data_IF_758001916523
#
_entry.id   IF_758001916523
#
_cell.length_a   1.000
_cell.length_b   1.000
_cell.length_c   1.000
_cell.angle_alpha   90.00
_cell.angle_beta   90.00
_cell.angle_gamma   90.00
#
_symmetry.space_group_name_H-M   'P 1'
#
loop_
_entity.id
_entity.type
_entity.pdbx_description
1 polymer ?
#
# COMPACT_ATOMS: atom_id res chain seq x y z
N UNK A 1 0.12 17.33 13.79
CA UNK A 1 -0.95 18.23 13.06
C UNK A 1 -0.88 19.25 11.54
N UNK A 2 -1.25 18.81 10.71
CA UNK A 2 -0.92 19.13 9.46
C UNK A 2 -2.34 19.83 9.38
N UNK A 3 -1.55 21.76 9.50
CA UNK A 3 -2.52 22.85 9.16
C UNK A 3 -3.21 23.07 8.17
N UNK A 4 -1.88 22.84 7.46
CA UNK A 4 -2.71 23.20 5.58
C UNK A 4 -3.86 22.20 4.67
N UNK A 5 -3.50 20.72 5.20
CA UNK A 5 -4.36 19.47 5.07
C UNK A 5 -5.44 19.86 5.97
N UNK A 6 -5.11 20.36 7.16
CA UNK A 6 -6.56 20.40 7.97
C UNK A 6 -6.73 19.30 8.35
N UNK A 7 -5.84 18.27 8.88
CA UNK A 7 -5.39 16.80 9.65
C UNK A 7 -4.39 16.62 10.17
N UNK A 8 -4.72 15.54 10.85
CA UNK A 8 -4.18 15.07 12.32
C UNK A 8 -3.00 14.19 11.51
N UNK A 9 -1.83 14.14 11.80
CA UNK A 9 -0.97 13.48 10.83
C UNK A 9 -0.13 12.66 11.81
N UNK A 10 0.69 11.38 11.72
CA UNK A 10 1.41 10.54 12.43
C UNK A 10 2.09 9.92 11.38
N UNK A 11 3.66 9.89 11.03
CA UNK A 11 4.98 9.28 10.94
C UNK A 11 5.41 8.34 11.35
N UNK A 12 4.70 7.21 10.76
CA UNK A 12 5.71 6.04 11.92
C UNK A 12 6.43 5.20 11.04
N UNK A 13 7.61 4.72 11.25
CA UNK A 13 8.49 3.41 10.24
C UNK A 13 8.16 2.00 10.82
N UNK A 14 8.24 1.27 10.67
CA UNK A 14 8.15 -0.26 10.84
C UNK A 14 9.38 -0.70 9.80
N UNK A 15 10.00 -1.39 10.43
CA UNK A 15 10.89 -2.28 9.16
C UNK A 15 11.75 -0.95 8.97
N UNK A 16 11.77 -0.71 7.56
CA UNK A 16 11.94 0.38 6.22
C UNK A 16 10.66 0.87 5.81
N UNK A 17 9.87 0.80 6.17
CA UNK A 17 8.34 0.84 5.36
C UNK A 17 7.61 2.18 6.16
N UNK A 18 7.90 3.43 5.86
CA UNK A 18 7.21 4.61 5.96
C UNK A 18 5.78 4.31 6.13
N UNK A 19 4.88 4.65 7.40
CA UNK A 19 3.23 4.68 7.25
C UNK A 19 3.12 6.01 7.83
N UNK A 20 2.46 6.56 7.23
CA UNK A 20 1.84 7.24 7.53
C UNK A 20 0.09 7.61 8.22
N UNK A 21 -0.39 7.89 9.05
CA UNK A 21 -1.59 7.41 9.99
C UNK A 21 -2.04 9.10 10.03
N UNK A 22 -3.12 9.35 9.15
CA UNK A 22 -4.41 10.56 9.40
C UNK A 22 -5.35 10.63 9.68
N UNK A 23 -5.97 11.67 10.31
CA UNK A 23 -7.07 11.43 10.29
C UNK A 23 -7.95 13.22 9.96
N UNK A 24 -8.78 13.12 9.21
CA UNK A 24 -9.47 14.53 8.60
C UNK A 24 -10.01 15.45 9.89
N UNK A 25 -9.97 16.33 9.71
CA UNK A 25 -10.46 17.30 10.82
C UNK A 25 -11.61 17.94 10.55
N UNK A 26 -11.94 17.86 9.25
CA UNK A 26 -12.97 18.41 8.17
C UNK A 26 -13.68 16.86 7.33
N UNK A 27 -15.08 16.78 7.99
CA UNK A 27 -15.46 15.52 7.48
C UNK A 27 -15.79 16.08 5.81
N UNK A 28 -16.03 17.32 5.75
CA UNK A 28 -16.43 17.95 4.14
C UNK A 28 -15.61 17.79 2.91
N UNK A 29 -13.77 17.48 3.38
CA UNK A 29 -12.73 17.59 2.67
C UNK A 29 -12.89 16.71 1.90
N UNK A 30 -12.13 16.24 0.83
CA UNK A 30 -11.94 14.84 -0.15
C UNK A 30 -11.60 14.24 0.81
N UNK A 31 -10.47 14.06 1.56
CA UNK A 31 -9.80 12.84 2.66
C UNK A 31 -11.48 12.53 3.87
N UNK A 32 -12.18 13.60 4.17
CA UNK A 32 -13.17 13.19 5.26
C UNK A 32 -14.06 12.75 4.19
N UNK A 33 -14.46 12.75 2.83
CA UNK A 33 -15.25 12.32 1.95
C UNK A 33 -15.17 10.68 1.55
N UNK A 34 -13.84 10.64 2.14
CA UNK A 34 -12.84 9.12 1.56
C UNK A 34 -13.36 8.32 2.75
N UNK A 35 -13.18 9.03 4.10
CA UNK A 35 -13.29 7.85 5.33
C UNK A 35 -15.19 7.68 5.53
N UNK A 36 -16.02 8.79 5.09
CA UNK A 36 -17.09 8.45 4.90
C UNK A 36 -17.59 7.04 4.22
N UNK A 37 -17.32 7.61 3.05
CA UNK A 37 -17.49 6.27 2.20
C UNK A 37 -16.81 4.85 2.45
N UNK A 38 -15.68 5.16 2.52
CA UNK A 38 -14.86 3.71 3.11
C UNK A 38 -14.36 3.21 4.33
N UNK A 39 -14.46 4.05 5.03
CA UNK A 39 -14.06 3.88 6.46
C UNK A 39 -12.85 3.86 6.64
N UNK A 40 -12.27 3.63 7.58
CA UNK A 40 -10.85 3.46 8.05
C UNK A 40 -10.30 2.88 7.31
N UNK A 41 -8.80 2.76 6.51
CA UNK A 41 -8.45 1.74 5.94
C UNK A 41 -6.87 2.21 5.00
N UNK A 42 -6.46 1.55 4.42
CA UNK A 42 -5.37 1.62 3.38
C UNK A 42 -6.24 2.99 2.29
N UNK A 43 -5.50 4.41 2.14
CA UNK A 43 -5.64 5.15 1.22
C UNK A 43 -4.76 5.57 0.16
N UNK A 44 -3.78 5.57 0.34
CA UNK A 44 -2.27 5.57 -0.63
C UNK A 44 -1.39 4.91 -0.44
N UNK A 45 -0.36 4.78 -1.32
CA UNK A 45 0.68 4.29 -1.33
C UNK A 45 1.88 5.60 -1.70
N UNK A 46 2.96 5.64 -1.68
CA UNK A 46 3.84 6.30 -2.03
C UNK A 46 4.91 6.27 -2.10
N UNK A 47 5.47 6.76 -3.83
CA UNK A 47 6.80 6.30 -4.44
C UNK A 47 7.88 7.70 -4.38
N UNK A 48 9.05 7.19 -4.10
CA UNK A 48 10.10 8.17 -3.76
C UNK A 48 10.65 8.38 -5.42
N UNK A 49 10.55 9.20 -6.33
CA UNK A 49 11.27 9.47 -7.28
C UNK A 49 12.45 10.76 -7.97
N UNK A 50 13.14 10.42 -8.45
CA UNK A 50 14.44 11.17 -8.59
C UNK A 50 13.98 12.72 -8.95
N UNK A 51 13.13 13.05 -9.96
CA UNK A 51 12.33 14.24 -10.36
C UNK A 51 10.85 14.20 -10.75
N UNK A 52 10.11 14.94 -9.73
CA UNK A 52 9.42 14.58 -9.66
C UNK A 52 8.19 15.76 -10.58
N UNK A 53 9.12 16.52 -11.54
CA UNK A 53 8.10 17.41 -12.51
C UNK A 53 8.12 16.32 -13.66
N UNK A 54 9.61 15.54 -13.85
CA UNK A 54 9.37 14.51 -15.10
C UNK A 54 8.30 13.43 -14.54
N UNK A 55 8.09 13.16 -13.77
CA UNK A 55 7.15 12.31 -13.15
C UNK A 55 5.93 12.83 -13.58
N UNK A 56 5.12 14.23 -13.21
CA UNK A 56 4.50 14.92 -13.78
C UNK A 56 4.04 14.62 -15.33
N UNK A 57 5.32 14.87 -15.77
CA UNK A 57 4.83 15.03 -17.46
C UNK A 57 5.16 13.71 -18.19
N UNK A 58 5.63 12.68 -17.26
CA UNK A 58 5.00 11.00 -17.33
C UNK A 58 3.67 10.53 -17.63
N UNK A 59 2.89 10.92 -16.72
CA UNK A 59 1.68 11.12 -16.40
C UNK A 59 0.61 11.71 -16.65
N UNK A 60 0.94 12.68 -17.71
CA UNK A 60 0.41 14.01 -18.04
C UNK A 60 0.61 13.19 -19.75
N UNK A 61 1.54 12.72 -19.97
CA UNK A 61 1.81 12.20 -21.21
C UNK A 61 0.58 10.75 -21.45
N UNK A 62 0.43 9.91 -20.41
CA UNK A 62 -0.63 8.85 -20.32
C UNK A 62 -2.14 8.86 -19.85
N UNK A 63 -2.05 10.63 -20.12
CA UNK A 63 -3.54 10.92 -19.52
C UNK A 63 -4.15 10.49 -18.12
N UNK A 64 -2.96 10.14 -17.13
CA UNK A 64 -3.47 10.37 -15.92
C UNK A 64 -3.88 11.88 -15.04
N UNK A 65 -5.06 11.78 -14.39
CA UNK A 65 -4.99 12.72 -13.66
C UNK A 65 -4.35 13.33 -12.87
N UNK A 66 -3.68 14.08 -12.55
CA UNK A 66 -2.96 14.62 -11.42
C UNK A 66 -3.89 15.66 -10.72
N UNK A 67 -4.46 14.98 -9.24
CA UNK A 67 -5.32 15.65 -8.16
C UNK A 67 -5.22 16.29 -7.59
N UNK A 68 -3.72 16.19 -6.87
CA UNK A 68 -2.70 17.69 -6.19
C UNK A 68 -1.81 17.34 -6.92
N UNK A 69 -0.89 18.92 -6.98
CA UNK A 69 0.07 19.15 -7.34
C UNK A 69 1.24 20.28 -6.83
N UNK A 70 1.96 19.61 -5.78
CA UNK A 70 3.20 20.73 -5.51
C UNK A 70 4.68 20.45 -5.54
N UNK A 71 4.65 21.36 -6.20
CA UNK A 71 5.80 21.72 -7.23
C UNK A 71 7.29 21.23 -6.11
N UNK A 72 7.90 20.35 -6.35
CA UNK A 72 9.12 19.61 -5.34
C UNK A 72 8.75 19.37 -4.23
N UNK A 73 7.56 19.14 -3.47
CA UNK A 73 6.75 18.17 -2.51
C UNK A 73 6.16 17.01 -2.91
N UNK A 74 5.20 16.84 -3.78
CA UNK A 74 4.55 15.92 -4.09
C UNK A 74 3.22 16.08 -4.88
N UNK A 75 3.05 14.94 -5.62
CA UNK A 75 1.78 14.86 -6.44
C UNK A 75 0.73 13.66 -6.13
N UNK A 76 -0.32 13.76 -5.68
CA UNK A 76 -1.16 12.47 -5.93
C UNK A 76 -2.21 12.07 -7.40
N UNK A 77 -2.45 11.20 -7.64
CA UNK A 77 -2.96 10.89 -8.66
C UNK A 77 -4.61 10.41 -8.37
N UNK A 78 -5.30 10.34 -9.92
CA UNK A 78 -6.92 10.14 -9.68
C UNK A 78 -6.69 9.10 -10.05
N UNK A 79 -7.28 7.44 -8.80
CA UNK A 79 -6.96 6.25 -8.65
C UNK A 79 -8.02 5.80 -10.00
N UNK A 80 -9.15 6.25 -10.77
CA UNK A 80 -9.45 5.73 -11.62
C UNK A 80 -8.60 5.59 -12.88
N UNK A 81 -8.01 6.22 -13.14
CA UNK A 81 -6.90 6.28 -14.26
C UNK A 81 -5.48 5.74 -13.93
N UNK A 82 -5.32 4.92 -12.69
CA UNK A 82 -4.25 4.15 -12.28
C UNK A 82 -5.17 2.78 -11.66
N UNK A 83 -5.90 1.66 -12.10
CA UNK A 83 -6.25 1.01 -12.23
C UNK A 83 -6.53 0.97 -10.48
N UNK A 84 -7.27 1.70 -9.92
CA UNK A 84 -7.48 1.64 -8.31
C UNK A 84 -6.26 1.97 -7.40
N UNK A 85 -5.25 2.56 -7.96
CA UNK A 85 -3.96 3.19 -7.16
C UNK A 85 -3.93 4.18 -6.78
N UNK A 86 -4.48 4.75 -5.65
CA UNK A 86 -4.20 6.09 -5.47
C UNK A 86 -2.53 6.42 -5.18
N UNK A 87 -1.48 7.05 -6.36
CA UNK A 87 -0.68 7.00 -6.16
C UNK A 87 -0.12 8.55 -5.92
N UNK A 88 0.82 8.98 -4.80
CA UNK A 88 1.35 9.68 -4.42
C UNK A 88 2.79 10.04 -4.66
N UNK A 89 3.73 10.67 -5.48
CA UNK A 89 4.65 10.89 -5.43
C UNK A 89 5.59 11.91 -5.10
N UNK A 90 6.98 11.49 -4.48
CA UNK A 90 8.05 12.52 -4.18
C UNK A 90 8.61 12.94 -3.95
N UNK A 91 9.50 13.76 -3.97
CA UNK A 91 10.95 13.70 -3.66
C UNK A 91 12.01 12.76 -2.69
N UNK A 92 13.32 12.06 -3.75
CA UNK A 92 14.36 11.47 -2.68
C UNK A 92 14.76 11.52 -1.20
N UNK A 93 14.52 13.13 -0.82
CA UNK A 93 14.88 13.83 0.53
C UNK A 93 13.72 14.17 1.03
N UNK A 94 12.54 13.95 1.13
CA UNK A 94 11.19 14.17 1.54
C UNK A 94 11.26 14.50 3.24
N UNK A 95 11.05 15.94 3.11
CA UNK A 95 11.44 16.22 4.17
C UNK A 95 10.51 15.56 5.58
N UNK A 96 11.06 15.60 6.77
CA UNK A 96 10.14 14.82 7.62
C UNK A 96 10.46 13.33 7.99
N UNK A 97 11.30 12.25 7.03
CA UNK A 97 11.03 11.31 7.01
C UNK A 97 12.56 11.00 7.49
N UNK A 98 11.65 9.69 9.00
CA UNK A 98 12.31 9.29 9.82
C UNK A 98 13.36 8.45 9.45
N UNK A 99 13.85 8.04 8.14
CA UNK A 99 14.79 7.63 8.12
C UNK A 99 15.51 8.02 7.37
N UNK A 100 15.93 8.98 7.24
CA UNK A 100 16.71 10.45 6.78
C UNK A 100 17.58 10.61 7.96
N UNK A 101 17.22 10.52 9.27
CA UNK A 101 17.52 11.36 10.39
C UNK A 101 18.79 10.18 10.60
N UNK A 102 19.98 11.36 11.42
CA UNK A 102 21.28 10.15 11.76
C UNK A 102 21.10 9.63 12.75
N UNK A 103 21.82 8.61 12.56
CA UNK A 103 21.71 6.78 13.54
C UNK A 103 20.40 6.32 13.39
N UNK A 104 19.43 6.47 12.55
CA UNK A 104 18.43 5.81 12.10
C UNK A 104 18.77 3.84 11.85
N UNK A 105 17.85 3.19 12.56
CA UNK A 105 18.30 1.88 11.86
C UNK A 105 17.10 1.13 11.88
N UNK A 106 16.64 -0.11 11.12
CA UNK A 106 15.83 -1.13 11.22
C UNK A 106 16.14 -2.22 12.18
N UNK A 107 17.18 -2.17 12.44
CA UNK A 107 17.57 -3.01 13.60
C UNK A 107 16.44 -3.34 14.81
N UNK A 108 15.93 -2.27 14.99
CA UNK A 108 15.28 -2.39 16.45
C UNK A 108 13.80 -3.46 16.25
N UNK A 109 13.07 -2.77 14.69
CA UNK A 109 12.35 -3.71 14.46
C UNK A 109 12.30 -5.45 14.08
N UNK A 110 13.48 -5.82 13.27
CA UNK A 110 14.40 -7.30 13.20
C UNK A 110 14.53 -8.38 15.30
N UNK A 111 15.19 -7.01 16.01
CA UNK A 111 15.21 -7.40 17.24
C UNK A 111 14.01 -7.55 17.53
N UNK A 112 12.59 -6.85 17.76
CA UNK A 112 11.29 -7.12 17.92
C UNK A 112 10.69 -8.63 18.08
N UNK A 113 9.55 -8.58 18.90
CA UNK A 113 9.06 -10.26 18.61
C UNK A 113 8.32 -10.09 17.48
N UNK A 114 7.80 -9.52 16.78
CA UNK A 114 7.25 -9.18 15.52
C UNK A 114 8.47 -9.79 14.58
N UNK A 115 9.43 -8.87 14.54
CA UNK A 115 10.63 -9.72 13.97
C UNK A 115 10.60 -8.89 12.29
N UNK A 116 10.11 -8.07 11.99
CA UNK A 116 10.01 -7.26 10.73
C UNK A 116 10.90 -7.22 9.79
N UNK A 117 11.77 -7.64 8.93
CA UNK A 117 12.66 -8.11 8.16
C UNK A 117 12.65 -6.76 6.78
N UNK A 118 11.39 -6.89 6.43
CA UNK A 118 11.09 -5.74 5.47
C UNK A 118 9.46 -5.31 5.60
N UNK A 119 9.39 -5.27 3.70
CA UNK A 119 8.31 -4.78 3.13
C UNK A 119 8.09 -5.75 1.92
N UNK A 120 7.18 -6.54 1.00
CA UNK A 120 7.47 -7.70 0.66
C UNK A 120 6.06 -7.66 -0.75
N UNK A 121 5.32 -6.93 -0.18
CA UNK A 121 4.26 -6.73 -1.08
C UNK A 121 3.19 -5.68 -0.60
N UNK A 122 2.69 -5.01 -1.82
CA UNK A 122 1.38 -4.33 -1.81
C UNK A 122 0.37 -4.80 -2.40
N UNK A 123 -0.51 -5.12 -1.93
CA UNK A 123 -1.33 -5.40 -2.48
C UNK A 123 -2.91 -5.00 -3.08
N UNK A 124 -3.26 -4.70 -4.64
CA UNK A 124 -4.15 -3.99 -5.34
C UNK A 124 -5.06 -4.60 -5.80
N UNK A 125 -6.94 -4.53 -5.27
CA UNK A 125 -7.84 -5.34 -5.78
C UNK A 125 -7.94 -5.13 -7.07
N UNK A 126 -7.95 -5.34 -7.99
CA UNK A 126 -8.24 -4.89 -9.94
C UNK A 126 -8.98 -5.49 -10.49
N UNK A 127 -9.93 -5.07 -11.40
CA UNK A 127 -11.26 -5.66 -12.37
C UNK A 127 -10.48 -6.70 -13.74
N UNK A 128 -9.38 -5.84 -13.81
CA UNK A 128 -8.83 -6.17 -15.19
C UNK A 128 -7.16 -6.16 -14.63
N UNK A 129 -6.90 -7.46 -14.36
CA UNK A 129 -5.44 -7.53 -13.81
C UNK A 129 -4.44 -7.59 -15.17
N UNK A 130 -4.72 -8.08 -16.35
CA UNK A 130 -3.86 -8.20 -17.20
C UNK A 130 -3.76 -6.13 -17.79
N UNK A 131 -5.02 -5.40 -17.81
CA UNK A 131 -4.93 -4.48 -17.89
C UNK A 131 -4.04 -3.47 -17.43
N UNK A 132 -4.00 -3.95 -16.00
CA UNK A 132 -3.81 -3.29 -14.35
C UNK A 132 -1.98 -3.52 -14.68
N UNK A 133 -1.63 -4.75 -14.85
CA UNK A 133 0.00 -5.31 -15.18
C UNK A 133 0.26 -4.08 -16.11
N UNK A 134 -0.19 -4.68 -17.54
CA UNK A 134 0.86 -3.44 -18.89
C UNK A 134 0.83 -2.49 -18.56
N UNK A 135 -0.39 -1.51 -17.64
CA UNK A 135 -0.07 0.07 -17.70
C UNK A 135 0.92 -0.19 -16.37
N UNK A 136 0.90 -0.32 -15.14
CA UNK A 136 2.01 -0.38 -14.45
C UNK A 136 3.63 -0.67 -15.04
N UNK A 137 3.52 -1.63 -15.60
CA UNK A 137 4.95 -2.20 -16.51
C UNK A 137 5.13 -0.83 -17.20
N UNK A 138 4.18 -0.03 -18.22
CA UNK A 138 4.87 1.05 -19.06
C UNK A 138 5.20 2.42 -18.22
N UNK A 139 4.35 2.32 -17.36
CA UNK A 139 4.23 3.23 -16.21
C UNK A 139 6.00 3.42 -15.76
N UNK A 140 6.62 2.55 -15.04
CA UNK A 140 7.39 2.35 -14.11
C UNK A 140 8.61 1.51 -15.00
N UNK A 141 9.42 2.58 -15.35
CA UNK A 141 10.92 2.12 -16.36
C UNK A 141 11.62 0.68 -15.19
N UNK A 142 11.82 0.14 -15.72
CA UNK A 142 12.50 -1.05 -14.92
C UNK A 142 11.89 -2.31 -14.13
N UNK A 143 10.40 -1.91 -14.33
CA UNK A 143 9.26 -2.76 -13.91
C UNK A 143 9.17 -4.12 -14.59
N UNK A 144 9.26 -5.51 -13.72
CA UNK A 144 9.32 -6.51 -14.12
C UNK A 144 7.98 -7.51 -13.82
N UNK A 145 7.69 -8.20 -14.10
CA UNK A 145 6.73 -9.49 -13.70
C UNK A 145 7.17 -10.10 -13.44
N UNK A 146 6.78 -10.60 -11.93
CA UNK A 146 7.92 -11.94 -11.53
C UNK A 146 7.22 -12.89 -11.40
N UNK A 147 6.09 -12.93 -11.56
CA UNK A 147 5.40 -14.31 -11.14
C UNK A 147 2.79 -13.75 -11.79
N UNK A 148 2.67 -15.40 -12.25
CA UNK A 148 1.55 -14.53 -12.16
C UNK A 148 0.73 -15.78 -11.69
N UNK A 149 0.42 -15.88 -10.84
CA UNK A 149 0.15 -17.29 -9.37
C UNK A 149 -1.51 -17.55 -9.66
N UNK A 150 -2.16 -18.62 -9.64
CA UNK A 150 -3.52 -19.23 -9.64
C UNK A 150 -3.20 -18.81 -7.92
N UNK A 151 -4.15 -18.69 -7.19
CA UNK A 151 -4.84 -18.37 -5.86
C UNK A 151 -6.33 -19.67 -5.85
N UNK A 152 -6.85 -19.88 -4.89
CA UNK A 152 -7.96 -20.59 -5.09
C UNK A 152 -9.34 -19.47 -5.25
N UNK A 153 -9.15 -18.66 -4.97
CA UNK A 153 -10.23 -17.84 -5.21
C UNK A 153 -9.94 -16.25 -6.23
N UNK A 154 -8.96 -16.22 -6.40
CA UNK A 154 -8.22 -15.08 -6.86
C UNK A 154 -6.80 -15.74 -7.85
N UNK A 155 -6.51 -14.60 -8.92
CA UNK A 155 -4.99 -14.66 -9.92
C UNK A 155 -4.43 -13.47 -9.15
N UNK A 156 -3.35 -14.14 -8.79
CA UNK A 156 -2.54 -12.60 -8.53
C UNK A 156 -0.96 -12.69 -9.45
N UNK A 157 -0.77 -11.24 -9.72
CA UNK A 157 0.54 -10.61 -10.30
C UNK A 157 0.99 -10.08 -9.77
N UNK A 158 2.46 -10.82 -9.65
CA UNK A 158 3.24 -9.68 -8.94
C UNK A 158 4.55 -8.97 -9.48
N UNK A 159 4.63 -7.65 -9.44
CA UNK A 159 5.35 -7.04 -10.45
C UNK A 159 6.67 -6.45 -9.69
N UNK A 160 7.69 -6.25 -9.49
CA UNK A 160 8.75 -5.53 -8.87
C UNK A 160 8.64 -4.20 -9.32
N UNK A 161 8.97 -3.27 -8.82
CA UNK A 161 8.51 -1.79 -8.79
C UNK A 161 10.29 -1.16 -7.75
N UNK A 162 11.11 -1.17 -8.18
CA UNK A 162 12.06 -0.58 -7.97
C UNK A 162 12.48 -1.83 -6.69
N UNK A 163 12.67 -1.35 -5.12
CA UNK A 163 12.41 -2.30 -4.22
C UNK A 163 11.62 -3.28 -3.78
N UNK A 164 10.28 -3.11 -3.70
CA UNK A 164 8.99 -3.77 -3.60
C UNK A 164 8.31 -4.61 -4.73
N UNK A 165 7.50 -5.00 -4.20
CA UNK A 165 6.60 -5.70 -4.94
C UNK A 165 5.42 -4.95 -5.27
N UNK A 166 4.35 -4.75 -6.22
CA UNK A 166 2.89 -4.64 -6.43
C UNK A 166 2.27 -5.75 -6.67
N UNK A 167 1.16 -6.28 -5.98
CA UNK A 167 0.71 -7.26 -6.28
C UNK A 167 -0.55 -7.07 -6.25
N UNK A 168 -0.95 -7.65 -8.27
CA UNK A 168 -2.43 -7.35 -8.65
C UNK A 168 -3.31 -8.30 -8.60
N UNK A 169 -4.52 -8.53 -7.74
CA UNK A 169 -5.51 -9.12 -7.56
C UNK A 169 -6.53 -9.11 -8.44
N UNK A 170 -6.86 -10.18 -9.21
CA UNK A 170 -8.32 -9.84 -9.93
C UNK A 170 -9.11 -11.07 -9.20
N UNK A 171 -10.13 -10.92 -9.08
CA UNK A 171 -10.82 -12.51 -8.85
C UNK A 171 -11.38 -13.13 -9.96
N UNK A 172 -11.14 -14.70 -10.05
CA UNK A 172 -11.42 -15.79 -10.59
C UNK A 172 -13.00 -15.77 -10.99
N UNK A 173 -13.82 -15.28 -10.21
CA UNK A 173 -15.49 -15.50 -9.89
C UNK A 173 -15.97 -14.24 -9.75
N UNK A 174 -17.55 -14.17 -10.78
CA UNK A 174 -17.91 -12.79 -10.32
C UNK A 174 -18.34 -12.63 -8.74
N UNK A 175 -18.88 -13.83 -8.18
CA UNK A 175 -18.81 -14.02 -6.57
C UNK A 175 -17.92 -14.24 -5.78
N UNK A 176 -16.63 -14.41 -5.80
CA UNK A 176 -15.02 -14.32 -5.44
C UNK A 176 -15.19 -12.86 -4.44
N UNK A 177 -14.26 -13.19 -3.41
CA UNK A 177 -14.20 -12.83 -2.35
C UNK A 177 -13.48 -11.05 -2.96
N UNK A 178 -12.82 -11.41 -3.54
CA UNK A 178 -11.68 -10.41 -4.55
C UNK A 178 -13.37 -9.47 -5.64
N UNK A 179 -14.10 -9.92 -6.04
CA UNK A 179 -14.98 -9.65 -6.72
C UNK A 179 -16.08 -9.22 -5.55
N UNK A 180 -16.37 -9.55 -4.93
CA UNK A 180 -17.10 -8.80 -3.44
C UNK A 180 -16.41 -7.65 -2.76
N UNK A 181 -15.02 -7.83 -2.54
CA UNK A 181 -14.52 -6.73 -2.21
C UNK A 181 -14.61 -5.28 -3.28
N UNK A 182 -14.17 -5.69 -4.46
CA UNK A 182 -14.33 -4.55 -5.49
C UNK A 182 -15.24 -4.00 -5.82
N UNK A 183 -16.54 -4.73 -5.54
CA UNK A 183 -18.20 -4.35 -5.25
C UNK A 183 -18.37 -3.35 -4.48
N UNK A 184 -17.87 -3.69 -3.32
CA UNK A 184 -17.93 -3.10 -1.81
C UNK A 184 -17.35 -1.84 -1.91
N UNK A 185 -15.99 -1.71 -2.39
CA UNK A 185 -15.38 -0.86 -2.26
C UNK A 185 -14.38 0.05 -2.94
N UNK A 186 -14.51 -0.84 -4.41
CA UNK A 186 -14.20 -0.61 -5.68
C UNK A 186 -12.70 -1.07 -6.14
N UNK A 187 -11.97 -1.08 -6.97
CA UNK A 187 -10.34 -1.17 -7.51
C UNK A 187 -9.61 -0.08 -5.82
N UNK A 188 -8.87 -0.76 -5.11
CA UNK A 188 -7.80 -0.05 -4.55
C UNK A 188 -7.01 -1.09 -4.15
N UNK A 189 -6.09 -0.39 -2.90
CA UNK A 189 -5.08 -0.53 -1.97
C UNK A 189 -5.79 -1.71 -1.02
N UNK A 190 -5.38 -3.19 -0.99
CA UNK A 190 -6.52 -4.14 -0.43
C UNK A 190 -5.11 -4.56 0.98
N UNK A 191 -3.94 -4.94 1.07
CA UNK A 191 -3.19 -5.37 2.25
C UNK A 191 -1.56 -5.34 1.96
N UNK A 192 -1.15 -4.64 2.68
CA UNK A 192 0.46 -4.95 2.75
C UNK A 192 0.99 -5.68 3.63
N UNK A 193 1.93 -6.98 3.27
CA UNK A 193 2.73 -8.03 3.17
C UNK A 193 3.99 -7.49 3.63
N UNK A 194 4.53 -7.41 4.99
CA UNK A 194 6.08 -7.55 5.67
C UNK A 194 6.07 -8.93 6.09
N UNK A 195 7.69 -9.08 5.43
CA UNK A 195 8.57 -9.48 5.81
C UNK A 195 8.95 -10.01 6.74
N UNK A 196 8.89 -11.30 7.94
CA UNK A 196 9.23 -11.68 8.96
C UNK A 196 9.99 -12.42 9.06
N UNK A 197 10.94 -12.43 10.33
CA UNK A 197 12.05 -13.68 10.63
C UNK A 197 12.04 -14.72 10.77
N UNK A 198 10.54 -15.05 11.32
CA UNK A 198 10.01 -16.10 11.75
C UNK A 198 8.60 -15.51 12.42
N UNK A 199 8.33 -16.74 11.21
CA UNK A 199 6.42 -16.20 10.95
C UNK A 199 5.76 -16.90 12.29
N UNK A 200 6.06 -18.19 13.30
CA UNK A 200 5.49 -18.94 14.11
C UNK A 200 5.60 -17.42 15.56
N UNK A 201 6.99 -17.08 15.35
CA UNK A 201 6.76 -16.01 16.53
C UNK A 201 6.58 -15.18 16.45
N UNK A 202 6.07 -14.36 14.85
CA UNK A 202 5.41 -13.28 14.65
C UNK A 202 3.56 -13.52 15.06
N UNK A 203 3.19 -14.80 14.72
CA UNK A 203 1.93 -15.44 14.80
C UNK A 203 1.85 -15.36 16.18
N UNK A 204 2.59 -15.97 16.88
CA UNK A 204 2.32 -15.87 19.05
C UNK A 204 2.42 -14.89 18.82
N UNK A 205 3.81 -13.80 18.91
CA UNK A 205 3.35 -12.36 19.29
C UNK A 205 1.74 -11.57 18.70
N UNK A 206 0.97 -11.52 17.80
CA UNK A 206 -0.18 -11.13 17.65
C UNK A 206 -0.89 -11.43 18.22
N UNK A 207 -0.87 -12.83 18.64
CA UNK A 207 -1.94 -13.40 19.61
C UNK A 207 -1.46 -13.09 21.04
N UNK A 208 -0.71 -13.36 21.25
CA UNK A 208 -0.25 -12.61 22.83
C UNK A 208 -0.83 -11.02 22.86
N UNK A 209 -1.00 -10.19 21.77
CA UNK A 209 -1.65 -8.64 21.57
C UNK A 209 -2.97 -8.49 21.17
N UNK A 210 -3.94 -9.69 21.62
CA UNK A 210 -5.50 -9.87 21.92
C UNK A 210 -5.40 -9.44 19.96
N UNK A 211 -5.17 -9.94 19.21
CA UNK A 211 -4.93 -9.70 17.53
C UNK A 211 -5.57 -11.22 17.17
N UNK A 212 -6.84 -11.28 16.28
CA UNK A 212 -7.16 -12.05 15.59
C UNK A 212 -5.85 -12.41 14.43
N UNK A 213 -5.17 -13.72 14.42
CA UNK A 213 -4.62 -14.07 13.24
C UNK A 213 -5.07 -15.33 12.67
N UNK A 214 -5.43 -14.87 11.54
CA UNK A 214 -5.96 -15.53 10.28
C UNK A 214 -5.14 -15.78 9.37
N UNK A 215 -5.65 -17.18 7.92
CA UNK A 215 -4.71 -17.20 7.30
C UNK A 215 -4.76 -15.96 6.07
N UNK A 216 -3.13 -15.44 5.88
CA UNK A 216 -2.82 -14.64 4.52
C UNK A 216 -3.77 -14.96 3.07
N UNK A 217 -3.09 -14.52 2.11
CA UNK A 217 -3.78 -14.23 0.93
C UNK A 217 -3.15 -15.08 0.14
N UNK A 218 -2.07 -15.73 -0.02
CA UNK A 218 -1.04 -16.89 -0.15
C UNK A 218 -0.79 -18.58 0.95
N UNK A 219 0.01 -18.73 0.41
CA UNK A 219 0.44 -19.85 0.96
C UNK A 219 1.67 -19.71 1.88
N UNK A 220 1.54 -19.85 3.20
CA UNK A 220 2.84 -19.42 4.00
C UNK A 220 2.80 -18.13 4.20
N UNK A 221 1.93 -17.59 4.78
CA UNK A 221 1.50 -15.98 4.92
C UNK A 221 0.31 -16.14 6.14
N UNK A 222 0.44 -15.06 6.89
CA UNK A 222 -1.00 -15.35 7.91
C UNK A 222 -1.24 -13.98 7.78
N UNK A 223 -2.38 -13.46 8.40
CA UNK A 223 -2.81 -11.59 8.32
C UNK A 223 -3.34 -11.60 9.52
N UNK A 224 -3.60 -10.07 10.07
CA UNK A 224 -4.03 -9.79 10.91
C UNK A 224 -5.66 -9.33 10.39
N UNK A 225 -7.20 -9.59 11.22
CA UNK A 225 -8.32 -9.50 10.56
C UNK A 225 -8.01 -7.57 10.63
N UNK A 226 -8.98 -7.18 9.33
CA UNK A 226 -9.04 -5.62 9.14
C UNK A 226 -9.82 -5.23 10.23
N UNK A 227 -10.63 -5.40 10.72
CA UNK A 227 -11.72 -4.90 12.40
C UNK A 227 -10.65 -4.89 13.31
N UNK A 228 -9.85 -5.54 13.91
CA UNK A 228 -8.92 -5.88 14.55
C UNK A 228 -7.72 -4.33 14.46
N UNK A 229 -6.97 -3.68 13.45
CA UNK A 229 -6.32 -2.96 12.84
C UNK A 229 -7.22 -1.68 12.02
N UNK A 230 -8.43 -1.35 12.36
CA UNK A 230 -8.75 -0.31 11.99
C UNK A 230 -9.03 0.16 10.12
N UNK A 231 -9.37 -0.91 10.16
CA UNK A 231 -9.94 -1.39 8.71
C UNK A 231 -8.62 -1.33 7.53
N UNK A 232 -7.02 -1.78 8.16
CA UNK A 232 -5.68 -2.11 7.53
C UNK A 232 -5.86 -3.79 7.64
N UNK A 233 -5.50 -4.41 6.55
CA UNK A 233 -5.22 -5.77 6.41
C UNK A 233 -3.36 -5.58 6.10
N UNK A 234 -3.27 -6.57 7.74
CA UNK A 234 -1.44 -6.33 7.53
C UNK A 234 -1.28 -7.97 7.48
N UNK A 235 -0.30 -8.51 6.67
CA UNK A 235 0.26 -9.77 6.12
C UNK A 235 1.52 -9.58 6.55
N UNK A 236 1.97 -11.19 7.04
CA UNK A 236 3.01 -11.27 7.09
C UNK A 236 3.64 -12.82 6.51
N UNK A 237 4.99 -12.48 5.74
CA UNK A 237 5.50 -14.19 5.65
C UNK A 237 6.91 -14.15 5.93
N UNK A 238 7.39 -14.72 6.22
CA UNK A 238 9.02 -15.28 5.53
C UNK A 238 9.68 -15.41 4.42
#
# INVERSE_FOLDING_TARGET
>A
YDEEQNRDANLSVIGELCVELYAPRDRTSLLGASLQRFGPGWHSFEWQVPDLAAAKAALDARGVRVTTYRPGEFLMTHPADCHGMLLELCPLDMPNDPRLKPGWSAEPWRAHPLGVAGLTAISVAVRDREAATAWLVDLVEGAEVLSTEPRTEADATRVRVADHVVELVGSRTPDGPVAAYIGRWGQRLRSVELRVLDLDRAAKHLADQGLGVVPGSRDGAIAVSAEDMAGVRWEFAE
#
